data_IF_449976470674
#
_entry.id   IF_449976470674
#
_cell.length_a   1.000
_cell.length_b   1.000
_cell.length_c   1.000
_cell.angle_alpha   90.00
_cell.angle_beta   90.00
_cell.angle_gamma   90.00
#
_symmetry.space_group_name_H-M   'P 1'
#
loop_
_entity.id
_entity.type
_entity.pdbx_description
1 polymer ?
#
# COMPACT_ATOMS: atom_id res chain seq x y z
N UNK A 1 13.00 -14.90 9.00
CA UNK A 1 13.11 -15.29 7.71
C UNK A 1 14.45 -14.38 7.21
N UNK A 2 15.26 -15.10 6.59
CA UNK A 2 16.51 -14.10 5.83
C UNK A 2 15.72 -13.02 5.22
N UNK A 3 16.96 -11.82 4.74
CA UNK A 3 16.89 -10.71 3.77
C UNK A 3 15.73 -11.69 1.78
N UNK A 4 16.57 -12.40 1.81
CA UNK A 4 15.76 -13.08 0.88
C UNK A 4 14.12 -13.49 0.47
N UNK A 5 14.04 -14.39 1.74
CA UNK A 5 12.54 -14.85 1.62
C UNK A 5 11.35 -13.77 1.67
N UNK A 6 11.60 -12.89 2.64
CA UNK A 6 11.40 -11.14 2.67
C UNK A 6 10.83 -10.80 1.19
N UNK A 7 12.11 -10.59 0.44
CA UNK A 7 12.29 -10.26 -0.99
C UNK A 7 11.42 -10.76 -2.11
N UNK A 8 11.52 -12.34 -2.00
CA UNK A 8 10.39 -13.22 -2.43
C UNK A 8 8.63 -12.79 -2.18
N UNK A 9 8.84 -12.86 -0.66
CA UNK A 9 7.11 -12.35 -0.16
C UNK A 9 6.73 -11.34 -0.55
N UNK A 10 7.80 -10.48 -0.63
CA UNK A 10 7.29 -8.94 -1.01
C UNK A 10 6.57 -8.83 -2.30
N UNK A 11 7.89 -9.15 -3.31
CA UNK A 11 7.77 -9.86 -4.87
C UNK A 11 6.60 -10.13 -5.39
N UNK A 12 6.05 -11.24 -4.39
CA UNK A 12 5.42 -12.06 -4.69
C UNK A 12 3.42 -11.17 -4.20
N UNK A 13 3.67 -10.78 -3.39
CA UNK A 13 2.72 -9.63 -2.49
C UNK A 13 1.91 -8.65 -3.55
N UNK A 14 3.01 -8.28 -4.12
CA UNK A 14 3.20 -6.68 -5.60
C UNK A 14 2.20 -7.00 -6.39
N UNK A 15 2.57 -8.56 -7.28
CA UNK A 15 2.16 -9.26 -8.07
C UNK A 15 1.21 -9.27 -7.64
N UNK A 16 0.35 -10.53 -6.65
CA UNK A 16 -0.96 -10.43 -6.27
C UNK A 16 -1.77 -9.35 -6.43
N UNK A 17 -0.90 -8.17 -5.54
CA UNK A 17 -2.03 -6.67 -5.32
C UNK A 17 -2.30 -6.54 -6.96
N UNK A 18 -1.27 -6.17 -7.18
CA UNK A 18 -1.35 -5.50 -9.12
C UNK A 18 -1.99 -5.97 -10.22
N UNK A 19 -1.87 -7.03 -10.14
CA UNK A 19 -2.99 -8.50 -11.03
C UNK A 19 -4.76 -8.21 -10.49
N UNK A 20 -4.82 -8.36 -8.62
CA UNK A 20 -6.08 -8.39 -7.93
C UNK A 20 -6.65 -6.75 -8.63
N UNK A 21 -5.95 -5.92 -8.22
CA UNK A 21 -6.53 -4.52 -8.64
C UNK A 21 -6.19 -4.37 -9.95
N UNK A 22 -5.54 -5.09 -10.86
CA UNK A 22 -5.54 -4.12 -12.35
C UNK A 22 -7.03 -5.18 -13.01
N UNK A 23 -7.59 -6.22 -12.14
CA UNK A 23 -8.55 -7.30 -12.63
C UNK A 23 -9.79 -6.28 -12.18
N UNK A 24 -9.84 -5.90 -10.59
CA UNK A 24 -11.44 -5.27 -9.96
C UNK A 24 -11.41 -3.98 -11.09
N UNK A 25 -10.01 -3.03 -11.22
CA UNK A 25 -10.14 -2.07 -12.02
C UNK A 25 -10.88 -2.27 -13.39
N UNK A 26 -10.65 -3.63 -14.42
CA UNK A 26 -11.53 -3.78 -15.69
C UNK A 26 -12.59 -4.09 -15.43
N UNK A 27 -12.75 -5.20 -14.49
CA UNK A 27 -13.98 -5.75 -14.34
C UNK A 27 -15.44 -4.89 -13.64
N UNK A 28 -15.00 -4.03 -12.85
CA UNK A 28 -16.15 -3.18 -12.22
C UNK A 28 -16.51 -1.92 -12.68
N UNK A 29 -15.29 -1.97 -13.97
CA UNK A 29 -15.91 -0.13 -14.59
C UNK A 29 -15.26 1.13 -14.20
N UNK A 30 -15.10 0.89 -12.77
CA UNK A 30 -14.76 2.21 -11.71
C UNK A 30 -13.36 3.21 -12.35
N UNK A 31 -12.94 2.32 -13.41
CA UNK A 31 -11.51 3.70 -14.19
C UNK A 31 -12.90 4.62 -14.76
N UNK A 32 -13.91 3.84 -15.65
CA UNK A 32 -14.85 4.60 -16.69
C UNK A 32 -15.82 5.40 -16.20
N UNK A 33 -16.08 5.11 -14.57
CA UNK A 33 -16.99 6.05 -13.98
C UNK A 33 -16.15 7.28 -12.83
N UNK A 34 -16.87 8.59 -13.27
CA UNK A 34 -16.04 9.64 -12.59
C UNK A 34 -15.65 9.57 -10.82
N UNK A 35 -16.80 8.75 -10.54
CA UNK A 35 -17.34 8.66 -9.06
C UNK A 35 -15.80 7.39 -8.59
N UNK A 36 -15.60 6.25 -9.51
CA UNK A 36 -14.84 5.58 -9.49
C UNK A 36 -13.39 5.94 -9.21
N UNK A 37 -13.37 6.94 -9.95
CA UNK A 37 -11.57 7.51 -10.55
C UNK A 37 -11.69 8.29 -9.21
N UNK A 38 -12.92 9.00 -8.55
CA UNK A 38 -12.34 10.14 -7.52
C UNK A 38 -12.30 9.14 -6.17
N UNK A 39 -13.03 7.90 -6.41
CA UNK A 39 -12.63 7.70 -5.09
C UNK A 39 -11.18 6.91 -4.96
N UNK A 40 -10.42 5.96 -6.36
CA UNK A 40 -9.27 5.83 -6.51
C UNK A 40 -7.96 7.39 -6.34
N UNK A 41 -8.61 8.09 -6.87
CA UNK A 41 -7.36 9.67 -6.27
C UNK A 41 -7.50 9.70 -5.15
N UNK A 42 -8.53 9.85 -4.37
CA UNK A 42 -8.47 10.36 -2.83
C UNK A 42 -7.86 8.93 -2.00
N UNK A 43 -8.16 7.69 -2.02
CA UNK A 43 -7.81 6.56 -1.86
C UNK A 43 -6.31 6.60 -1.53
N UNK A 44 -5.99 6.92 -3.34
CA UNK A 44 -4.18 7.00 -3.38
C UNK A 44 -3.71 8.54 -2.90
N UNK A 45 -4.01 10.02 -2.83
CA UNK A 45 -4.02 10.41 -2.03
C UNK A 45 -3.41 10.25 -0.18
N UNK A 46 -4.56 9.73 0.42
CA UNK A 46 -4.74 9.06 1.79
C UNK A 46 -3.44 8.60 1.87
N UNK A 47 -3.00 7.11 1.21
CA UNK A 47 -2.16 6.45 1.45
C UNK A 47 -1.08 6.64 1.14
N UNK A 48 -0.90 7.90 0.36
CA UNK A 48 0.55 8.44 0.00
C UNK A 48 1.04 9.29 1.40
N UNK A 49 0.21 9.89 1.78
CA UNK A 49 -0.01 10.68 2.87
C UNK A 49 0.67 10.17 4.00
N UNK A 50 -0.30 8.74 4.15
CA UNK A 50 0.10 7.68 5.62
C UNK A 50 1.62 7.09 5.35
N UNK A 51 2.03 6.48 4.16
CA UNK A 51 3.05 6.35 4.00
C UNK A 51 4.57 6.88 3.79
N UNK A 52 4.16 8.23 3.56
CA UNK A 52 5.33 8.82 3.77
C UNK A 52 5.90 9.61 5.22
N UNK A 53 4.63 9.66 5.64
CA UNK A 53 4.95 9.54 7.79
C UNK A 53 5.43 8.49 7.31
N UNK A 54 4.93 7.25 7.52
CA UNK A 54 5.99 6.17 7.74
C UNK A 54 7.10 5.61 7.33
N UNK A 55 7.28 6.07 6.19
CA UNK A 55 8.79 6.48 6.00
C UNK A 55 9.94 7.15 6.39
N UNK A 56 9.21 8.25 7.17
CA UNK A 56 9.50 9.83 7.78
C UNK A 56 10.04 8.92 9.71
N UNK A 57 9.01 8.34 10.02
CA UNK A 57 9.41 7.67 11.30
C UNK A 57 10.21 6.55 11.09
N UNK A 58 10.11 5.69 9.94
CA UNK A 58 10.77 4.26 9.76
C UNK A 58 12.26 5.05 10.19
N UNK A 59 12.81 5.89 9.10
CA UNK A 59 14.08 6.35 9.04
C UNK A 59 14.39 6.94 10.43
N UNK A 60 14.07 7.43 11.52
CA UNK A 60 13.98 8.42 12.41
C UNK A 60 14.25 7.17 13.70
N UNK A 61 13.08 5.81 13.72
CA UNK A 61 13.44 4.58 14.11
C UNK A 61 14.84 3.72 14.08
N UNK A 62 14.66 4.18 12.58
CA UNK A 62 16.12 3.22 12.63
C UNK A 62 17.54 3.46 13.27
N UNK A 63 17.66 4.97 12.87
CA UNK A 63 18.48 6.21 13.34
C UNK A 63 18.68 5.68 14.73
N UNK A 64 17.93 5.80 15.23
CA UNK A 64 17.51 5.52 16.87
C UNK A 64 17.35 4.28 17.98
N UNK A 65 16.95 3.27 17.05
CA UNK A 65 17.03 2.20 17.59
C UNK A 65 17.92 0.97 16.97
N UNK A 66 18.91 0.37 17.43
CA UNK A 66 19.45 -0.40 16.86
C UNK A 66 19.22 -1.87 16.66
N UNK A 67 17.91 -1.96 16.91
CA UNK A 67 17.37 -3.62 17.31
C UNK A 67 16.24 -3.47 15.88
N UNK A 68 16.26 -2.22 15.09
CA UNK A 68 15.03 -2.21 14.50
C UNK A 68 16.13 -2.81 12.78
N UNK A 69 15.74 -3.72 11.65
CA UNK A 69 15.80 -3.69 10.65
C UNK A 69 15.53 -3.08 9.55
N UNK A 70 16.34 -2.41 8.84
CA UNK A 70 15.84 -1.20 7.79
C UNK A 70 14.92 -2.10 6.38
N UNK A 71 15.28 -3.30 6.33
CA UNK A 71 14.21 -4.34 5.46
C UNK A 71 12.95 -4.46 5.46
N UNK A 72 13.03 -4.82 7.17
CA UNK A 72 11.69 -5.07 7.52
C UNK A 72 10.62 -3.89 8.23
N UNK A 73 11.39 -2.86 8.17
CA UNK A 73 10.76 -1.19 8.55
C UNK A 73 10.02 -1.06 6.96
N UNK A 74 10.74 -1.17 5.97
CA UNK A 74 10.45 -0.65 4.54
C UNK A 74 9.25 -1.92 3.84
N UNK A 75 9.60 -3.55 4.41
CA UNK A 75 8.46 -4.25 4.30
C UNK A 75 7.59 -3.99 4.50
N UNK A 76 7.43 -3.44 6.30
CA UNK A 76 5.80 -2.91 7.05
C UNK A 76 5.39 -1.87 6.04
N UNK A 77 6.07 -0.64 5.80
CA UNK A 77 5.65 0.24 4.95
C UNK A 77 4.93 -0.36 3.74
N UNK A 78 5.53 -1.01 3.13
CA UNK A 78 4.94 -1.76 1.52
C UNK A 78 3.73 -2.46 2.02
N UNK A 79 3.80 -2.96 2.98
CA UNK A 79 2.33 -3.59 3.82
C UNK A 79 1.60 -2.98 4.13
N UNK A 80 1.59 -1.74 4.23
CA UNK A 80 0.45 -0.59 4.64
C UNK A 80 -0.08 -0.01 3.48
N UNK A 81 1.02 0.31 2.45
CA UNK A 81 0.93 0.72 1.12
C UNK A 81 -0.42 0.06 0.71
N UNK A 82 -0.11 -0.99 0.56
CA UNK A 82 -1.16 -1.96 -0.34
C UNK A 82 -2.52 -2.37 0.54
N UNK A 83 -2.39 -2.49 1.92
CA UNK A 83 -3.67 -2.71 2.56
C UNK A 83 -3.93 -1.77 2.55
N UNK A 84 -3.32 -0.65 3.01
CA UNK A 84 -3.82 0.51 3.09
C UNK A 84 -5.17 1.53 2.15
N UNK A 85 -4.36 1.17 1.11
CA UNK A 85 -4.86 1.20 -0.32
C UNK A 85 -6.09 0.77 -0.56
N UNK A 86 -5.97 -0.40 -0.40
CA UNK A 86 -7.45 -1.03 -0.87
C UNK A 86 -8.25 -0.80 0.13
N UNK A 87 -8.45 -1.05 1.31
CA UNK A 87 -8.72 -0.10 2.39
C UNK A 87 -9.32 1.04 2.42
N UNK A 88 -8.96 2.15 1.69
CA UNK A 88 -9.52 3.27 2.10
C UNK A 88 -10.19 3.49 0.62
N UNK A 89 -10.06 2.65 -1.03
CA UNK A 89 -11.33 2.73 -1.61
C UNK A 89 -12.12 1.40 -1.12
N UNK A 90 -12.17 1.11 -0.12
CA UNK A 90 -13.34 -0.29 0.18
C UNK A 90 -14.38 1.00 0.94
N UNK A 91 -13.65 1.69 1.79
CA UNK A 91 -14.26 2.57 2.40
C UNK A 91 -14.97 3.49 2.30
N UNK A 92 -14.31 4.30 0.55
CA UNK A 92 -14.85 5.20 0.16
C UNK A 92 -16.09 5.08 -0.95
N UNK A 93 -15.37 3.88 -1.32
CA UNK A 93 -16.50 2.99 -1.83
C UNK A 93 -17.96 2.70 -1.19
N UNK A 94 -18.20 3.07 -0.04
CA UNK A 94 -19.35 2.54 1.03
C UNK A 94 -19.80 3.99 1.36
N UNK A 95 -18.94 4.85 1.56
CA UNK A 95 -19.70 6.51 1.61
C UNK A 95 -19.71 7.70 0.79
N UNK A 96 -19.43 7.45 -0.54
CA UNK A 96 -19.24 8.29 -1.42
C UNK A 96 -20.11 7.55 -2.70
#
# INVERSE_FOLDING_TARGET
MGSEALFIFIAAATVIYWVAFYRFMKETGQMKDERGRRINQIASEKTLIIVQILLLMSNLAVDNLEWLDPAKMLALVYTVAIFGHALMRYYYSRVM
#
